data_IF_207274281866
#
_entry.id   IF_207274281866
#
_cell.length_a   1.000
_cell.length_b   1.000
_cell.length_c   1.000
_cell.angle_alpha   90.00
_cell.angle_beta   90.00
_cell.angle_gamma   90.00
#
_symmetry.space_group_name_H-M   'P 1'
#
loop_
_entity.id
_entity.type
_entity.pdbx_description
1 polymer ?
#
# COMPACT_ATOMS: atom_id res chain seq x y z
N UNK A 1 -1.84 -8.19 21.49
CA UNK A 1 -1.09 -7.21 21.78
C UNK A 1 0.55 -6.98 21.32
N UNK A 2 0.83 -7.42 20.26
CA UNK A 2 0.21 -7.41 18.82
C UNK A 2 1.35 -8.18 17.72
N UNK A 3 1.27 -9.00 17.27
CA UNK A 3 2.39 -9.60 16.62
C UNK A 3 2.66 -9.01 15.28
N UNK A 4 1.78 -7.90 14.78
CA UNK A 4 1.94 -6.98 13.72
C UNK A 4 2.64 -6.11 14.05
N UNK A 5 2.86 -5.32 15.19
CA UNK A 5 3.24 -4.29 15.68
C UNK A 5 4.84 -4.74 15.98
N UNK A 6 4.75 -5.64 16.25
CA UNK A 6 6.60 -5.96 16.64
C UNK A 6 7.28 -6.55 14.58
N UNK A 7 6.36 -6.64 14.55
CA UNK A 7 7.04 -6.87 13.05
C UNK A 7 7.34 -5.49 11.78
N UNK A 8 6.09 -5.01 12.08
CA UNK A 8 6.03 -3.32 11.38
C UNK A 8 7.40 -2.85 11.84
N UNK A 9 7.72 -2.63 13.24
CA UNK A 9 9.01 -1.90 14.01
C UNK A 9 10.08 -2.71 13.59
N UNK A 10 9.83 -4.04 13.47
CA UNK A 10 11.74 -4.94 12.84
C UNK A 10 11.43 -4.35 11.30
N UNK A 11 10.69 -4.67 10.65
CA UNK A 11 10.80 -3.81 8.93
C UNK A 11 11.33 -2.73 8.74
N UNK A 12 10.67 -1.75 10.05
CA UNK A 12 11.11 -0.31 9.65
C UNK A 12 12.80 -0.27 10.33
N UNK A 13 12.83 -0.65 11.25
CA UNK A 13 14.49 -0.90 11.68
C UNK A 13 15.04 -1.38 10.52
N UNK A 14 14.79 -2.65 9.90
CA UNK A 14 15.27 -3.27 8.54
C UNK A 14 15.51 -2.01 7.76
N UNK A 15 14.72 -1.62 7.16
CA UNK A 15 14.55 -0.40 6.16
C UNK A 15 15.43 0.41 6.79
N UNK A 16 15.69 0.90 7.66
CA UNK A 16 16.24 2.48 8.10
C UNK A 16 17.40 1.88 7.82
N UNK A 17 18.08 0.97 8.74
CA UNK A 17 19.14 0.26 8.55
C UNK A 17 19.66 0.21 7.16
N UNK A 18 19.29 -0.62 6.00
CA UNK A 18 19.82 -0.76 4.61
C UNK A 18 19.83 0.44 3.86
N UNK A 19 18.82 1.94 4.11
CA UNK A 19 18.74 3.12 3.94
C UNK A 19 20.24 3.76 4.01
N UNK A 20 20.35 3.83 5.40
CA UNK A 20 21.85 4.14 6.19
C UNK A 20 23.15 3.24 5.43
N UNK A 21 23.05 2.44 5.33
CA UNK A 21 23.76 1.62 4.64
C UNK A 21 24.60 1.85 2.92
N UNK A 22 23.37 2.48 2.65
CA UNK A 22 23.09 2.53 0.84
C UNK A 22 23.83 3.97 0.83
N UNK A 23 23.85 4.75 1.87
CA UNK A 23 24.33 6.55 1.98
C UNK A 23 26.23 6.15 1.63
N UNK A 24 26.69 4.95 1.56
CA UNK A 24 28.07 4.98 1.44
C UNK A 24 28.40 4.54 0.16
N UNK A 25 27.27 3.81 -0.94
CA UNK A 25 27.14 3.02 -2.13
C UNK A 25 26.57 4.45 -3.50
N UNK A 26 27.63 3.86 -4.73
CA UNK A 26 26.86 4.28 -5.51
C UNK A 26 25.43 4.32 -6.02
N UNK A 27 24.63 5.59 -6.32
CA UNK A 27 23.40 5.21 -6.39
C UNK A 27 22.65 4.45 -7.11
N UNK A 28 23.53 3.94 -8.18
CA UNK A 28 22.94 2.76 -9.01
C UNK A 28 22.63 1.39 -8.30
N UNK A 29 23.38 1.59 -7.35
CA UNK A 29 23.16 0.05 -6.22
C UNK A 29 22.12 0.44 -5.09
N UNK A 30 21.09 1.64 -4.95
CA UNK A 30 20.36 2.10 -3.90
C UNK A 30 19.11 1.12 -4.10
N UNK A 31 18.85 0.53 -3.28
CA UNK A 31 17.16 -0.07 -3.03
C UNK A 31 16.42 0.64 -2.81
N UNK A 32 15.05 0.11 -3.33
CA UNK A 32 13.76 1.44 -2.87
C UNK A 32 13.60 0.39 -1.55
N UNK A 33 12.27 1.22 -1.01
CA UNK A 33 11.66 0.88 0.10
C UNK A 33 11.32 -0.72 0.07
N UNK A 34 10.26 -0.32 -1.07
CA UNK A 34 9.72 -1.61 -1.92
C UNK A 34 10.73 -2.73 -2.11
N UNK A 35 11.74 -2.85 -2.93
CA UNK A 35 12.23 -3.53 -2.99
C UNK A 35 13.51 -3.96 -1.77
N UNK A 36 13.65 -3.58 -0.65
CA UNK A 36 14.00 -3.94 0.76
C UNK A 36 12.97 -4.66 1.24
N UNK A 37 11.52 -4.45 1.43
CA UNK A 37 10.86 -5.30 1.94
C UNK A 37 10.36 -6.51 0.82
N UNK A 38 10.67 -6.18 -0.25
CA UNK A 38 10.36 -7.70 -1.23
C UNK A 38 11.42 -8.62 -0.05
N UNK A 39 12.74 -8.14 -0.65
CA UNK A 39 14.21 -8.56 -0.01
C UNK A 39 13.93 -9.49 1.24
N UNK A 40 13.09 -8.91 2.31
CA UNK A 40 12.82 -9.49 3.29
C UNK A 40 11.92 -10.82 3.34
N UNK A 41 11.05 -10.86 1.96
CA UNK A 41 10.14 -11.77 2.29
C UNK A 41 8.71 -11.37 2.48
N UNK A 42 8.58 -9.88 2.27
CA UNK A 42 7.27 -9.18 1.97
C UNK A 42 7.01 -9.28 1.10
N UNK A 43 5.77 -9.65 0.85
CA UNK A 43 5.12 -9.80 -1.00
C UNK A 43 3.76 -10.40 -0.37
N UNK A 44 2.50 -9.92 -1.60
CA UNK A 44 1.30 -9.98 -1.23
C UNK A 44 0.93 -11.13 -1.73
N UNK A 45 1.31 -12.04 -2.19
CA UNK A 45 1.39 -13.81 -2.48
C UNK A 45 1.08 -14.40 -1.29
N UNK A 46 1.70 -13.97 -0.18
CA UNK A 46 1.54 -14.14 1.29
C UNK A 46 0.19 -13.65 2.13
N UNK A 47 0.38 -12.43 1.94
CA UNK A 47 -0.14 -11.64 2.78
C UNK A 47 -1.60 -10.31 2.06
N UNK A 48 -1.96 -10.54 0.79
CA UNK A 48 -2.83 -10.32 -0.23
C UNK A 48 -2.35 -8.59 -0.48
N UNK A 49 -2.99 -8.22 -2.01
CA UNK A 49 -2.06 -6.90 -1.85
C UNK A 49 -2.94 -5.41 -0.90
N UNK A 50 -4.13 -5.66 -0.63
CA UNK A 50 -4.13 -4.71 0.52
C UNK A 50 -3.30 -4.53 1.38
N UNK A 51 -2.52 -6.04 2.36
CA UNK A 51 -2.26 -5.92 3.66
C UNK A 51 -0.69 -5.33 2.84
N UNK A 52 -0.18 -6.00 1.88
CA UNK A 52 0.98 -5.50 1.66
C UNK A 52 0.66 -3.83 1.43
N UNK A 53 0.00 -3.36 0.88
CA UNK A 53 0.06 -1.92 0.73
C UNK A 53 -0.16 -1.10 2.14
N UNK A 54 -0.91 -1.59 3.02
CA UNK A 54 -0.82 -1.29 4.75
C UNK A 54 0.29 -1.26 4.75
N UNK A 55 1.31 -2.56 5.32
CA UNK A 55 2.25 -2.55 5.66
C UNK A 55 3.61 -1.52 4.88
N UNK A 56 3.71 -1.05 3.96
CA UNK A 56 3.77 -0.29 3.09
C UNK A 56 4.07 1.34 3.72
N UNK A 57 2.76 1.35 4.15
CA UNK A 57 2.38 2.41 4.68
C UNK A 57 2.77 2.69 6.09
N UNK A 58 2.58 2.15 6.83
CA UNK A 58 3.18 1.68 7.96
C UNK A 58 4.98 2.25 8.09
N UNK A 59 5.38 1.48 7.31
CA UNK A 59 6.59 1.64 6.96
C UNK A 59 7.13 3.23 6.72
N UNK A 60 6.64 4.16 5.75
CA UNK A 60 6.50 4.81 5.37
C UNK A 60 6.70 5.63 6.59
N UNK A 61 5.34 5.96 6.99
CA UNK A 61 4.83 6.35 8.73
C UNK A 61 5.44 6.70 9.68
N UNK A 62 6.49 5.18 9.75
CA UNK A 62 7.57 5.05 10.87
C UNK A 62 8.77 5.79 10.90
N UNK A 63 8.95 6.23 8.82
CA UNK A 63 10.16 6.76 8.51
C UNK A 63 9.93 8.23 8.38
N UNK A 64 8.99 8.57 8.61
CA UNK A 64 8.24 10.39 8.42
C UNK A 64 7.91 10.60 6.80
N UNK A 65 7.83 9.52 5.83
CA UNK A 65 8.30 9.57 4.70
C UNK A 65 6.50 9.49 4.04
N UNK A 66 6.11 10.93 3.49
CA UNK A 66 5.04 10.83 2.52
C UNK A 66 3.39 11.17 3.23
N UNK A 67 4.06 11.37 4.27
CA UNK A 67 2.70 11.85 5.40
C UNK A 67 2.30 13.23 5.16
N UNK A 68 0.85 13.45 4.80
CA UNK A 68 0.43 14.84 4.75
C UNK A 68 0.67 15.61 5.60
N UNK A 69 1.04 16.91 5.68
CA UNK A 69 1.39 18.43 6.73
C UNK A 69 0.17 18.10 7.44
N UNK A 70 0.21 18.70 8.84
CA UNK A 70 -0.73 18.45 10.03
C UNK A 70 -1.82 19.30 9.89
N UNK A 71 -3.08 18.77 9.58
CA UNK A 71 -4.52 19.32 9.31
C UNK A 71 -4.66 19.30 7.80
N UNK A 72 -4.02 18.90 7.25
CA UNK A 72 -4.00 18.75 5.55
C UNK A 72 -4.77 17.64 5.18
N UNK A 73 -4.60 16.29 5.28
CA UNK A 73 -5.35 15.28 5.26
C UNK A 73 -6.66 15.48 4.14
N UNK A 74 -7.20 15.65 5.62
CA UNK A 74 -9.18 16.01 4.97
C UNK A 74 -8.89 16.86 3.33
N UNK A 75 -8.31 17.41 3.39
CA UNK A 75 -8.03 18.65 2.23
C UNK A 75 -7.84 17.78 1.38
N UNK A 76 -6.67 17.04 0.93
CA UNK A 76 -6.04 16.26 0.76
C UNK A 76 -6.64 14.54 -0.45
N UNK A 77 -7.75 14.01 0.77
CA UNK A 77 -8.68 13.36 0.57
C UNK A 77 -9.80 14.21 -0.25
N UNK A 78 -10.27 15.08 0.38
CA UNK A 78 -11.22 15.11 -0.38
C UNK A 78 -10.73 15.84 -2.15
N UNK A 79 -9.84 16.34 -2.27
CA UNK A 79 -9.57 16.09 -3.53
C UNK A 79 -9.17 15.17 -4.59
N UNK A 80 -8.38 14.10 -3.49
CA UNK A 80 -8.54 12.53 -4.06
C UNK A 80 -9.84 11.97 -4.48
N UNK A 81 -10.82 12.07 -3.65
CA UNK A 81 -12.02 11.29 -3.57
C UNK A 81 -12.80 12.40 -4.55
N UNK A 82 -13.16 13.63 -5.25
CA UNK A 82 -13.57 14.30 -6.32
C UNK A 82 -12.93 14.10 -7.73
N UNK A 83 -11.69 13.59 -7.36
CA UNK A 83 -11.47 12.96 -9.11
C UNK A 83 -11.39 11.27 -9.17
N UNK A 84 -11.71 10.64 -8.01
CA UNK A 84 -11.85 9.18 -8.01
C UNK A 84 -12.62 8.92 -6.93
N UNK A 85 -14.19 8.83 -7.33
CA UNK A 85 -14.84 8.67 -6.23
C UNK A 85 -15.27 7.27 -6.20
N UNK A 86 -14.75 6.13 -6.52
CA UNK A 86 -14.61 4.61 -6.35
C UNK A 86 -12.95 4.44 -5.96
N UNK A 87 -12.45 3.57 -5.50
CA UNK A 87 -11.12 3.48 -5.23
C UNK A 87 -10.93 2.20 -4.65
N UNK A 88 -10.29 1.38 -4.47
CA UNK A 88 -9.29 0.15 -4.10
C UNK A 88 -8.38 0.84 -2.76
N UNK A 89 -7.97 0.08 -1.58
CA UNK A 89 -7.04 0.42 -0.66
C UNK A 89 -5.93 0.94 -1.07
N UNK A 90 -5.26 -0.21 -1.97
CA UNK A 90 -3.80 0.12 -2.70
C UNK A 90 -3.83 1.66 -3.61
N UNK A 91 -4.85 1.80 -4.12
CA UNK A 91 -5.14 3.13 -4.99
C UNK A 91 -5.28 4.20 -4.13
N UNK A 92 -5.36 3.73 -2.83
CA UNK A 92 -5.46 5.23 -2.00
C UNK A 92 -4.15 5.13 -1.51
N UNK A 93 -3.58 3.99 -1.09
CA UNK A 93 -2.05 4.26 -0.36
C UNK A 93 -1.08 4.12 -1.68
N UNK A 94 -1.40 4.42 -3.09
CA UNK A 94 -0.57 4.83 -3.99
C UNK A 94 -0.57 6.44 -3.70
N UNK A 95 -1.67 7.16 -3.27
CA UNK A 95 -1.38 8.94 -3.10
C UNK A 95 -0.99 8.97 -1.50
N UNK A 96 -1.89 8.53 -0.69
CA UNK A 96 -1.09 8.39 0.84
C UNK A 96 -0.36 7.33 1.32
N UNK A 97 0.62 7.33 0.59
CA UNK A 97 1.97 6.58 0.78
C UNK A 97 2.24 6.15 2.65
N UNK A 98 1.98 7.60 3.62
CA UNK A 98 2.63 7.15 4.67
C UNK A 98 1.65 7.69 5.53
N UNK A 99 0.11 8.32 5.57
CA UNK A 99 -1.01 8.85 6.42
C UNK A 99 -1.43 7.85 7.23
N UNK A 100 -1.74 7.17 8.26
CA UNK A 100 -2.42 6.41 9.20
C UNK A 100 -3.52 5.78 8.65
N UNK A 101 -3.78 4.66 8.62
CA UNK A 101 -5.36 4.16 8.12
C UNK A 101 -6.41 4.64 8.93
N UNK A 102 -6.33 4.94 10.54
CA UNK A 102 -7.31 5.36 11.19
C UNK A 102 -7.83 6.48 10.47
N UNK A 103 -6.62 7.13 10.61
CA UNK A 103 -7.35 9.04 10.40
C UNK A 103 -8.01 9.15 9.26
N UNK A 104 -7.22 7.82 7.65
CA UNK A 104 -7.75 7.78 6.70
C UNK A 104 -9.22 7.27 6.72
N UNK A 105 -9.24 6.21 7.54
CA UNK A 105 -10.54 6.19 7.53
C UNK A 105 -11.62 6.67 8.09
N UNK A 106 -11.13 7.72 9.26
CA UNK A 106 -12.57 8.74 9.61
C UNK A 106 -12.69 9.63 8.63
N UNK A 107 -11.75 10.17 8.19
CA UNK A 107 -12.13 11.20 7.23
C UNK A 107 -13.31 10.73 6.13
N UNK A 108 -12.84 9.48 5.47
CA UNK A 108 -13.47 8.99 4.76
C UNK A 108 -15.00 8.35 5.00
N UNK A 109 -14.97 7.86 5.84
CA UNK A 109 -16.53 7.62 6.92
C UNK A 109 -17.12 9.34 6.92
N UNK A 110 -16.50 10.43 7.15
CA UNK A 110 -17.01 11.56 7.50
C UNK A 110 -17.21 12.16 6.29
N UNK A 111 -16.96 12.11 4.99
CA UNK A 111 -17.04 12.43 3.65
C UNK A 111 -18.23 11.46 3.29
N UNK A 112 -18.86 10.49 3.81
CA UNK A 112 -19.71 9.63 3.53
C UNK A 112 -19.54 8.48 2.64
N UNK A 113 -18.05 8.02 2.57
CA UNK A 113 -17.76 7.03 1.66
C UNK A 113 -17.76 5.42 3.09
N UNK A 114 -17.78 4.62 2.25
CA UNK A 114 -18.09 2.97 3.36
C UNK A 114 -17.18 2.19 2.30
N UNK A 115 -16.05 1.36 3.08
CA UNK A 115 -15.42 0.04 2.59
C UNK A 115 -16.52 -1.20 2.57
N UNK A 116 -16.57 -1.72 1.39
CA UNK A 116 -17.46 -2.23 0.96
C UNK A 116 -16.90 -4.26 -0.12
N UNK A 117 -16.79 -4.87 0.09
CA UNK A 117 -16.24 -5.90 -1.26
C UNK A 117 -17.13 -5.64 -2.02
N UNK A 118 -16.74 -6.12 -3.37
CA UNK A 118 -17.86 -6.24 -4.67
C UNK A 118 -16.77 -7.46 -5.21
N UNK A 119 -18.45 -8.41 -5.73
CA UNK A 119 -17.66 -9.74 -6.41
C UNK A 119 -17.00 -9.52 -7.31
N UNK A 120 -15.95 -10.53 -7.86
CA UNK A 120 -14.94 -10.49 -8.88
C UNK A 120 -13.72 -9.07 -8.21
N UNK A 121 -13.78 -8.33 -7.38
CA UNK A 121 -12.79 -7.41 -6.91
C UNK A 121 -11.96 -8.37 -5.71
N UNK A 122 -10.55 -8.01 -6.08
CA UNK A 122 -9.43 -8.64 -4.94
C UNK A 122 -9.30 -8.35 -3.90
N UNK A 123 -9.73 -6.84 -3.92
CA UNK A 123 -9.98 -5.79 -2.50
C UNK A 123 -11.32 -5.34 -2.60
N UNK A 124 -11.64 -5.08 -0.87
CA UNK A 124 -12.64 -4.13 -1.07
C UNK A 124 -12.72 -2.63 -1.13
N UNK A 125 -13.75 -2.52 -1.89
CA UNK A 125 -13.89 -1.08 -2.10
C UNK A 125 -14.37 0.52 -1.84
N UNK A 126 -13.97 1.63 -1.75
CA UNK A 126 -14.03 2.68 -0.56
C UNK A 126 -15.41 3.35 -2.27
N UNK A 127 -16.30 3.66 -1.50
CA UNK A 127 -17.29 4.17 -2.40
C UNK A 127 -18.20 4.99 -1.62
N UNK A 128 -19.02 5.64 -2.10
CA UNK A 128 -20.28 6.56 -1.37
C UNK A 128 -20.94 5.86 -0.77
N UNK A 129 -21.98 5.48 0.33
CA UNK A 129 -22.71 5.12 0.78
C UNK A 129 -23.91 4.55 0.44
N UNK A 130 -24.45 5.66 -0.43
CA UNK A 130 -25.15 5.19 -1.36
C UNK A 130 -25.26 4.98 -2.93
N UNK A 131 -24.29 4.38 -3.39
CA UNK A 131 -23.62 4.16 -4.84
C UNK A 131 -24.20 2.72 -4.92
N UNK A 132 -25.10 2.22 -5.92
CA UNK A 132 -25.19 1.49 -6.47
C UNK A 132 -24.11 0.42 -6.96
N UNK A 133 -23.98 -0.97 -7.15
CA UNK A 133 -23.34 -1.87 -6.81
C UNK A 133 -23.11 -1.83 -8.66
N UNK A 134 -23.42 -1.74 -9.33
CA UNK A 134 -23.11 -1.38 -10.70
C UNK A 134 -23.15 -0.12 -11.19
N UNK A 135 -22.93 0.33 -10.66
CA UNK A 135 -22.16 2.14 -10.81
C UNK A 135 -21.14 2.00 -10.57
N UNK A 136 -20.92 1.66 -9.30
CA UNK A 136 -18.98 0.98 -8.97
C UNK A 136 -18.24 0.49 -10.25
N UNK A 137 -19.01 -1.15 -10.46
CA UNK A 137 -18.54 -1.85 -11.31
C UNK A 137 -18.63 -0.69 -12.25
N UNK A 138 -19.29 -0.04 -12.81
CA UNK A 138 -19.13 0.53 -14.38
C UNK A 138 -17.73 1.59 -14.24
N UNK A 139 -17.69 2.37 -13.01
CA UNK A 139 -16.91 3.40 -13.08
C UNK A 139 -15.27 2.58 -12.73
N UNK A 140 -15.23 1.57 -12.20
CA UNK A 140 -14.19 0.86 -11.83
C UNK A 140 -13.66 0.56 -13.22
N UNK A 141 -14.50 -0.21 -13.95
CA UNK A 141 -13.79 -0.64 -15.40
C UNK A 141 -13.83 0.43 -16.43
N UNK A 142 -14.34 1.87 -16.38
CA UNK A 142 -14.23 3.15 -16.96
C UNK A 142 -12.67 3.58 -16.70
N UNK A 143 -12.60 3.18 -16.18
CA UNK A 143 -10.63 3.84 -15.38
C UNK A 143 -9.83 3.11 -15.76
N UNK A 144 -8.20 3.69 -16.34
CA UNK A 144 -7.31 2.41 -15.38
C UNK A 144 -6.93 2.57 -14.05
N UNK A 145 -6.74 1.76 -13.34
CA UNK A 145 -5.99 1.53 -12.25
C UNK A 145 -5.01 2.53 -11.61
N UNK A 146 -5.26 3.52 -10.46
CA UNK A 146 -4.85 4.51 -9.92
C UNK A 146 -3.12 3.65 -9.59
N UNK A 147 -2.16 4.13 -9.89
CA UNK A 147 -0.57 3.64 -9.50
C UNK A 147 0.47 3.42 -10.62
N UNK A 148 0.97 4.09 -10.44
CA UNK A 148 2.42 3.63 -11.84
C UNK A 148 3.19 2.20 -11.75
N UNK A 149 3.88 1.91 -13.12
CA UNK A 149 4.39 1.20 -13.19
C UNK A 149 5.00 0.10 -12.24
N UNK A 150 6.34 0.96 -11.21
CA UNK A 150 6.62 0.58 -10.27
C UNK A 150 6.15 -0.12 -9.09
N UNK A 151 4.64 0.66 -8.88
CA UNK A 151 4.23 0.74 -7.96
C UNK A 151 2.91 -1.14 -8.16
N UNK A 152 2.28 -1.39 -9.17
CA UNK A 152 2.07 -2.60 -9.43
C UNK A 152 3.28 -3.43 -9.34
N UNK A 153 4.37 -3.07 -10.02
CA UNK A 153 5.33 -4.47 -9.91
C UNK A 153 5.86 -4.96 -8.53
N UNK A 154 5.84 -3.95 -7.34
CA UNK A 154 5.84 -4.43 -6.13
C UNK A 154 4.46 -4.99 -5.53
N UNK A 155 3.35 -4.34 -5.80
CA UNK A 155 2.08 -5.20 -5.51
C UNK A 155 1.78 -6.42 -5.71
N UNK A 156 2.41 -6.83 -7.62
CA UNK A 156 2.52 -8.09 -8.09
C UNK A 156 3.56 -8.98 -8.04
N UNK A 157 4.39 -8.48 -7.03
CA UNK A 157 6.51 -8.96 -6.82
C UNK A 157 5.85 -10.50 -6.32
N UNK A 158 6.45 -11.20 -7.23
CA UNK A 158 6.61 -12.64 -6.69
C UNK A 158 8.34 -13.27 -6.83
N UNK A 159 8.28 -13.63 -5.75
CA UNK A 159 9.95 -14.08 -5.57
C UNK A 159 10.07 -15.21 -6.22
N UNK A 160 11.60 -15.55 -6.57
CA UNK A 160 12.39 -16.61 -7.51
C UNK A 160 11.69 -17.66 -7.06
N UNK A 161 11.55 -18.91 -7.73
CA UNK A 161 11.03 -20.02 -7.00
C UNK A 161 12.75 -20.46 -7.11
N UNK A 162 12.53 -20.85 -5.32
CA UNK A 162 14.48 -21.25 -4.92
C UNK A 162 13.88 -23.25 -5.68
N UNK A 163 14.97 -22.93 -6.72
CA UNK A 163 15.67 -24.18 -7.25
C UNK A 163 16.29 -25.03 -5.62
N UNK A 164 15.46 -25.64 -5.08
CA UNK A 164 15.96 -26.41 -4.19
C UNK A 164 16.28 -27.99 -4.62
N UNK A 165 17.36 -27.82 -5.42
CA UNK A 165 18.31 -28.96 -5.98
C UNK A 165 18.43 -29.60 -4.73
N UNK A 166 18.08 -30.40 -4.17
CA UNK A 166 18.50 -30.78 -2.91
C UNK A 166 19.24 -32.14 -3.25
N UNK A 167 20.94 -31.74 -3.91
CA UNK A 167 21.84 -32.98 -3.98
C UNK A 167 22.11 -33.48 -2.96
N UNK A 168 21.72 -34.68 -2.82
CA UNK A 168 22.11 -35.96 -1.92
C UNK A 168 23.44 -36.23 -2.15
N UNK A 169 24.15 -35.74 -1.68
CA UNK A 169 25.63 -36.90 -1.63
C UNK A 169 25.39 -37.85 -1.00
#
# INVERSE_FOLDING_TARGET
MDDNILLIERLAALVRQKLKEQEQQPEEKHLTIEQILNNAGVHALIIGTQALAEIRACIYNKLGLGICTPGTLRKTLQGFVFDYDVFRPSELRYYFPGDLEEDIKQNLNELGYVLKPLVGEQEPIWRPKRMLRTTVRRKLDARPRIGDRKYFAYLSYKPPQRNNTITKH
#
